data_IF_451993481233
#
_entry.id   IF_451993481233
#
_cell.length_a   1.000
_cell.length_b   1.000
_cell.length_c   1.000
_cell.angle_alpha   90.00
_cell.angle_beta   90.00
_cell.angle_gamma   90.00
#
_symmetry.space_group_name_H-M   'P 1'
#
loop_
_entity.id
_entity.type
_entity.pdbx_description
1 polymer ?
#
# COMPACT_ATOMS: atom_id res chain seq x y z
N UNK A 1 0.00 -20.52 2.32
CA UNK A 1 -1.00 -21.61 2.40
C UNK A 1 -0.69 -22.57 1.74
N UNK A 2 -1.60 -23.35 0.88
CA UNK A 2 -0.93 -24.11 -0.37
C UNK A 2 -2.12 -23.20 -1.43
N UNK A 3 -1.40 -23.13 -2.78
CA UNK A 3 -1.95 -23.21 -3.80
C UNK A 3 -2.21 -24.05 -4.87
N UNK A 4 -3.73 -24.16 -5.15
CA UNK A 4 -3.69 -25.57 -5.73
C UNK A 4 -4.72 -24.61 -7.10
N UNK A 5 -4.55 -25.34 -8.17
CA UNK A 5 -4.92 -25.62 -9.34
C UNK A 5 -6.28 -26.08 -9.41
N UNK A 6 -7.74 -26.27 -9.52
CA UNK A 6 -8.72 -26.96 -9.63
C UNK A 6 -8.66 -27.31 -11.40
N UNK A 7 -8.74 -28.72 -11.61
CA UNK A 7 -9.02 -29.18 -12.37
C UNK A 7 -10.35 -29.87 -13.09
N UNK A 8 -11.21 -29.20 -13.82
CA UNK A 8 -12.76 -29.77 -13.90
C UNK A 8 -12.85 -30.17 -15.55
N UNK A 9 -14.14 -30.62 -15.86
CA UNK A 9 -14.71 -30.16 -17.14
C UNK A 9 -15.00 -28.90 -17.64
N UNK A 10 -15.08 -28.20 -18.63
CA UNK A 10 -15.54 -26.84 -18.75
C UNK A 10 -16.79 -26.43 -18.24
N UNK A 11 -17.61 -27.31 -18.22
CA UNK A 11 -19.26 -27.30 -18.06
C UNK A 11 -19.66 -27.94 -16.67
N UNK A 12 -19.04 -28.66 -15.67
CA UNK A 12 -19.24 -29.12 -14.91
C UNK A 12 -18.23 -28.73 -13.43
N UNK A 13 -18.42 -27.66 -12.50
CA UNK A 13 -17.20 -27.38 -11.82
C UNK A 13 -17.42 -28.70 -10.41
N UNK A 14 -18.41 -29.78 -10.67
CA UNK A 14 -18.69 -30.56 -10.02
C UNK A 14 -18.01 -32.01 -9.18
N UNK A 15 -17.34 -32.23 -10.27
CA UNK A 15 -16.06 -33.20 -11.40
C UNK A 15 -14.33 -32.94 -10.58
N UNK A 16 -14.13 -31.18 -10.01
CA UNK A 16 -13.19 -31.14 -9.97
C UNK A 16 -12.49 -31.48 -8.73
N UNK A 17 -11.35 -31.68 -9.17
CA UNK A 17 -9.95 -31.87 -8.55
C UNK A 17 -8.83 -31.13 -8.15
N UNK A 18 -8.50 -31.37 -6.72
CA UNK A 18 -7.08 -30.05 -6.75
C UNK A 18 -6.13 -30.57 -6.94
N UNK A 19 -5.79 -30.31 -7.92
CA UNK A 19 -3.91 -30.42 -8.09
C UNK A 19 -2.94 -28.89 -7.19
N UNK A 20 -1.91 -29.56 -6.68
CA UNK A 20 -1.53 -28.56 -5.98
C UNK A 20 -0.04 -27.48 -6.85
N UNK A 21 -0.36 -26.64 -6.87
CA UNK A 21 0.66 -25.61 -7.95
C UNK A 21 2.15 -25.75 -7.15
N UNK A 22 2.73 -25.42 -8.52
CA UNK A 22 4.53 -26.10 -8.18
C UNK A 22 4.38 -24.36 -7.60
N UNK A 23 5.67 -24.23 -6.51
CA UNK A 23 6.45 -23.23 -6.41
C UNK A 23 7.42 -23.13 -6.93
N UNK A 24 7.72 -21.76 -7.71
CA UNK A 24 8.97 -21.90 -8.49
C UNK A 24 9.87 -20.96 -7.56
N UNK A 25 11.26 -21.28 -7.42
CA UNK A 25 12.33 -20.55 -6.81
C UNK A 25 12.49 -19.19 -7.93
N UNK A 26 12.24 -18.16 -7.58
CA UNK A 26 12.65 -16.90 -8.01
C UNK A 26 14.00 -16.63 -7.77
N UNK A 27 14.25 -15.91 -9.17
CA UNK A 27 15.73 -14.86 -8.77
C UNK A 27 15.41 -13.84 -7.95
N UNK A 28 15.76 -13.71 -6.95
CA UNK A 28 14.98 -12.51 -5.86
C UNK A 28 15.34 -11.24 -5.59
N UNK A 29 16.39 -11.30 -6.02
CA UNK A 29 17.21 -9.72 -6.32
C UNK A 29 16.78 -8.49 -6.41
N UNK A 30 15.96 -8.88 -8.24
CA UNK A 30 15.58 -7.34 -8.99
C UNK A 30 14.03 -8.19 -9.05
N UNK A 31 13.76 -9.25 -9.63
CA UNK A 31 12.42 -9.02 -9.76
C UNK A 31 11.30 -8.82 -8.64
N UNK A 32 11.07 -9.22 -7.22
CA UNK A 32 10.09 -9.12 -6.35
C UNK A 32 10.43 -7.92 -6.14
N UNK A 33 11.53 -7.27 -5.66
CA UNK A 33 11.68 -5.61 -5.77
C UNK A 33 10.77 -5.11 -6.67
N UNK A 34 11.41 -4.98 -7.72
CA UNK A 34 10.56 -4.41 -8.91
C UNK A 34 8.75 -5.20 -8.65
N UNK A 35 8.84 -5.87 -8.21
CA UNK A 35 6.73 -6.11 -8.36
C UNK A 35 6.33 -5.71 -7.23
N UNK A 36 7.19 -5.23 -5.99
CA UNK A 36 6.84 -4.51 -4.97
C UNK A 36 6.83 -3.13 -4.96
N UNK A 37 7.71 -2.99 -5.97
CA UNK A 37 8.05 -0.75 -6.60
C UNK A 37 6.54 -0.79 -6.98
N UNK A 38 6.11 -1.78 -7.71
CA UNK A 38 5.15 -1.50 -8.84
C UNK A 38 3.28 -1.67 -8.21
N UNK A 39 3.83 -2.56 -7.21
CA UNK A 39 2.83 -2.81 -6.01
C UNK A 39 2.74 -2.82 -4.95
N UNK A 40 3.04 -1.45 -4.51
CA UNK A 40 3.22 -1.05 -3.04
C UNK A 40 2.24 -1.43 -1.47
N UNK A 41 0.80 -1.30 -2.40
CA UNK A 41 -0.31 -2.29 -1.45
C UNK A 41 -0.57 -3.49 -1.35
N UNK A 42 0.52 -4.14 -1.73
CA UNK A 42 0.31 -5.47 -0.89
C UNK A 42 0.89 -5.57 0.39
N UNK A 43 2.12 -4.13 0.63
CA UNK A 43 2.40 -4.30 1.84
C UNK A 43 1.61 -4.10 3.13
N UNK A 44 -0.16 -3.57 2.90
CA UNK A 44 -0.90 -3.21 3.53
C UNK A 44 -1.97 -4.17 3.54
N UNK A 45 -2.90 -4.18 4.70
CA UNK A 45 -3.86 -5.28 4.62
C UNK A 45 -5.11 -4.49 3.57
N UNK A 46 -5.23 -3.47 3.56
CA UNK A 46 -6.01 -2.42 2.58
C UNK A 46 -5.51 -2.26 1.33
N UNK A 47 -6.34 -2.54 0.32
CA UNK A 47 -5.77 -2.38 -1.33
C UNK A 47 -5.84 -0.98 -1.42
N UNK A 48 -5.75 0.19 -0.50
CA UNK A 48 -5.96 1.61 -0.92
C UNK A 48 -4.41 2.15 -0.32
N UNK A 49 -4.20 1.87 0.97
CA UNK A 49 -2.68 2.40 0.99
C UNK A 49 -1.41 2.05 -0.03
N UNK A 50 -0.96 3.12 -0.41
CA UNK A 50 0.10 2.65 -1.26
C UNK A 50 1.56 3.84 -0.59
N UNK A 51 2.64 3.46 -1.75
CA UNK A 51 3.94 4.07 -1.03
C UNK A 51 4.15 5.21 -2.15
N UNK A 52 4.98 6.10 -2.25
CA UNK A 52 5.72 6.91 -3.12
C UNK A 52 7.10 6.50 -2.91
N UNK A 53 7.59 5.74 -3.32
CA UNK A 53 9.04 5.19 -3.60
C UNK A 53 9.79 6.71 -3.72
N UNK A 54 10.75 6.76 -3.01
CA UNK A 54 12.15 7.47 -3.13
C UNK A 54 13.53 7.24 -2.69
N UNK A 55 13.39 5.58 -3.12
CA UNK A 55 14.80 5.19 -3.23
C UNK A 55 14.72 3.51 -2.99
N UNK A 56 15.60 3.64 -3.77
CA UNK A 56 15.99 1.79 -4.19
C UNK A 56 17.50 1.42 -3.29
N UNK A 57 18.21 0.54 -2.60
CA UNK A 57 19.49 0.34 -2.25
C UNK A 57 19.66 1.72 -2.27
N UNK A 58 19.49 2.68 -0.99
CA UNK A 58 19.52 3.79 -0.82
C UNK A 58 21.05 4.16 -0.42
N UNK A 59 22.01 5.09 -1.25
CA UNK A 59 23.05 4.59 -0.12
C UNK A 59 22.98 5.37 0.97
N UNK A 60 23.99 5.26 2.28
CA UNK A 60 23.99 5.83 3.38
C UNK A 60 25.58 5.92 3.21
N UNK A 61 26.39 6.93 2.97
CA UNK A 61 27.78 6.92 2.90
C UNK A 61 28.28 7.56 4.41
N UNK A 62 28.32 6.42 5.56
CA UNK A 62 28.99 6.53 6.43
C UNK A 62 29.85 5.85 7.37
N UNK A 63 31.01 6.04 7.23
CA UNK A 63 32.47 5.20 7.82
C UNK A 63 32.90 3.70 7.67
N UNK A 64 31.79 2.89 8.37
CA UNK A 64 32.27 1.33 7.86
C UNK A 64 31.72 0.21 7.25
N UNK A 65 30.45 0.23 7.05
CA UNK A 65 29.91 -0.31 6.15
C UNK A 65 28.40 0.22 5.95
N UNK A 66 28.90 0.57 4.50
CA UNK A 66 27.75 0.26 3.66
C UNK A 66 25.84 -0.42 3.75
N UNK A 67 25.38 -0.38 4.65
CA UNK A 67 24.06 -1.50 4.30
C UNK A 67 22.93 -0.26 4.26
N UNK A 68 21.86 -0.95 3.16
CA UNK A 68 21.09 -0.59 1.98
C UNK A 68 19.44 -0.92 2.77
N UNK A 69 18.76 -0.16 2.50
CA UNK A 69 17.08 -0.72 2.83
C UNK A 69 16.88 -1.10 1.54
N UNK A 70 16.39 -2.00 1.28
CA UNK A 70 15.99 -2.82 -0.40
C UNK A 70 15.20 -1.64 -0.97
N UNK A 71 14.19 -1.15 -0.05
CA UNK A 71 13.34 -0.37 -0.72
C UNK A 71 12.90 0.92 0.37
N UNK A 72 12.81 2.26 0.16
CA UNK A 72 12.59 3.49 0.88
C UNK A 72 11.14 4.38 0.39
N UNK A 73 10.33 4.59 0.97
CA UNK A 73 9.11 5.12 0.63
C UNK A 73 8.88 6.12 1.66
N UNK A 74 7.56 7.11 1.17
CA UNK A 74 6.93 7.45 1.89
C UNK A 74 5.49 7.57 1.97
N UNK A 75 4.93 8.12 3.38
CA UNK A 75 2.86 7.02 2.94
C UNK A 75 2.36 8.54 2.53
N UNK A 76 0.93 8.52 2.62
CA UNK A 76 0.06 9.23 2.52
C UNK A 76 0.38 9.98 3.61
N UNK A 77 0.73 9.77 5.07
CA UNK A 77 1.02 10.85 6.03
C UNK A 77 2.15 11.55 6.54
N UNK A 78 3.36 11.34 5.13
CA UNK A 78 4.38 11.75 5.40
C UNK A 78 5.38 11.32 5.80
N UNK A 79 5.58 9.56 6.42
CA UNK A 79 5.84 9.42 7.36
C UNK A 79 7.01 8.22 6.16
N UNK A 80 8.19 7.71 7.12
CA UNK A 80 8.98 7.30 6.13
C UNK A 80 8.69 5.97 6.50
N UNK A 81 8.72 5.08 5.13
CA UNK A 81 8.67 3.67 4.99
C UNK A 81 9.87 2.72 4.68
N UNK A 82 10.31 1.97 5.33
CA UNK A 82 11.61 1.23 5.01
C UNK A 82 11.47 -0.66 4.87
N UNK A 83 11.53 -0.97 3.87
CA UNK A 83 11.10 -2.45 3.57
C UNK A 83 12.94 -2.95 3.51
N UNK A 84 12.73 -4.50 4.07
CA UNK A 84 13.65 -5.25 3.96
C UNK A 84 13.23 -6.38 3.58
N UNK A 85 14.38 -6.43 2.10
CA UNK A 85 13.85 -8.14 1.62
C UNK A 85 14.56 -9.15 1.84
N UNK A 86 13.71 -10.57 2.05
CA UNK A 86 14.82 -11.86 2.24
C UNK A 86 14.02 -12.84 1.59
N UNK A 87 15.34 -13.66 0.84
CA UNK A 87 15.00 -14.70 -0.33
C UNK A 87 14.73 -15.92 0.65
N UNK A 88 13.83 -16.72 1.01
CA UNK A 88 13.43 -18.09 1.71
C UNK A 88 13.16 -17.56 3.08
N UNK A 89 13.60 -18.06 4.28
CA UNK A 89 13.59 -18.29 5.52
C UNK A 89 14.27 -16.92 6.40
N UNK A 90 13.89 -15.87 6.87
CA UNK A 90 14.62 -14.81 7.40
C UNK A 90 15.77 -15.29 8.40
N UNK A 91 17.13 -14.88 8.10
CA UNK A 91 17.81 -14.77 9.08
C UNK A 91 17.74 -13.90 10.62
N UNK A 92 17.81 -14.26 11.74
CA UNK A 92 17.97 -13.51 12.52
C UNK A 92 18.52 -12.03 12.98
N UNK A 93 19.71 -11.99 12.14
CA UNK A 93 20.10 -10.46 12.10
C UNK A 93 18.94 -9.29 10.99
N UNK A 94 18.57 -9.77 10.20
CA UNK A 94 17.67 -9.11 9.49
C UNK A 94 16.35 -7.72 10.22
N UNK A 95 16.46 -8.54 11.72
CA UNK A 95 15.82 -7.40 12.37
C UNK A 95 16.89 -6.61 13.20
N UNK A 96 18.06 -6.43 13.41
CA UNK A 96 19.60 -5.58 13.35
C UNK A 96 19.74 -4.80 11.88
N UNK A 97 19.41 -5.05 10.81
CA UNK A 97 19.80 -4.95 9.62
C UNK A 97 18.65 -3.62 9.63
N UNK A 98 17.04 -4.28 9.87
CA UNK A 98 15.99 -3.20 9.52
C UNK A 98 16.08 -1.87 10.09
N UNK A 99 16.44 -2.42 11.95
CA UNK A 99 17.14 -1.02 13.03
C UNK A 99 18.03 -0.51 12.76
N UNK A 100 19.08 -0.60 11.96
CA UNK A 100 20.46 0.13 11.95
C UNK A 100 20.08 1.21 10.92
N UNK A 101 18.74 0.44 9.68
CA UNK A 101 18.19 1.43 8.47
C UNK A 101 17.04 2.51 9.48
N UNK A 102 16.46 1.46 10.38
CA UNK A 102 15.69 3.08 10.93
C UNK A 102 16.40 3.86 11.41
N UNK A 103 17.31 3.58 12.46
CA UNK A 103 18.28 4.49 13.45
C UNK A 103 19.14 5.67 12.24
N UNK A 104 19.38 5.30 11.05
CA UNK A 104 19.48 6.13 10.06
C UNK A 104 18.43 7.10 9.29
N UNK A 105 17.24 6.34 9.34
CA UNK A 105 16.31 7.12 8.88
C UNK A 105 15.65 8.29 9.76
N UNK A 106 15.67 8.23 11.11
CA UNK A 106 15.23 9.19 11.59
C UNK A 106 15.87 9.89 11.97
N UNK A 107 16.96 9.94 11.39
CA UNK A 107 18.00 11.32 11.55
C UNK A 107 18.15 12.16 10.29
N UNK A 108 17.24 11.57 8.96
CA UNK A 108 17.01 12.45 8.27
C UNK A 108 16.14 13.65 8.18
N UNK A 109 16.65 15.18 7.73
CA UNK A 109 15.94 16.19 7.60
C UNK A 109 14.91 16.04 6.14
N UNK A 110 14.22 17.05 6.27
CA UNK A 110 13.44 17.15 4.72
C UNK A 110 13.97 17.79 4.06
N UNK A 111 15.27 18.00 3.89
CA UNK A 111 16.29 18.25 2.45
C UNK A 111 17.05 16.99 2.67
N UNK A 112 17.38 16.05 3.16
CA UNK A 112 18.17 14.69 2.73
C UNK A 112 17.21 13.88 1.97
N UNK A 113 15.87 13.97 2.72
CA UNK A 113 14.27 13.22 2.05
C UNK A 113 14.59 13.85 0.61
N UNK A 114 14.15 15.11 0.87
CA UNK A 114 13.94 16.06 -0.95
C UNK A 114 15.29 15.37 -1.88
N UNK A 115 16.39 15.52 -1.46
CA UNK A 115 17.80 15.17 -2.44
C UNK A 115 17.19 13.67 -2.88
N UNK A 116 16.61 12.36 -2.12
CA UNK A 116 16.52 11.48 -2.40
C UNK A 116 15.77 11.17 -3.19
N UNK A 117 14.65 11.86 -3.01
CA UNK A 117 13.49 11.67 -4.14
C UNK A 117 13.37 12.58 -5.50
N UNK A 118 14.34 13.55 -5.43
CA UNK A 118 14.48 14.32 -6.57
C UNK A 118 15.71 13.17 -7.56
N UNK A 119 16.18 12.42 -6.81
CA UNK A 119 17.10 11.74 -7.34
C UNK A 119 16.70 10.81 -7.85
N UNK A 120 15.39 9.56 -7.47
CA UNK A 120 14.77 8.94 -7.57
C UNK A 120 13.68 8.92 -8.46
N UNK A 121 13.38 10.25 -8.90
CA UNK A 121 12.51 10.90 -9.90
C UNK A 121 13.39 11.61 -11.48
N UNK A 122 14.62 11.65 -11.17
CA UNK A 122 15.24 12.03 -12.00
C UNK A 122 15.33 11.69 -13.37
N UNK A 123 14.64 10.81 -13.98
CA UNK A 123 14.20 10.13 -15.23
C UNK A 123 12.63 10.00 -15.28
N UNK A 124 12.08 10.25 -14.48
CA UNK A 124 10.45 10.17 -14.45
C UNK A 124 9.91 11.53 -15.24
N UNK A 125 9.97 11.53 -16.28
CA UNK A 125 9.29 12.88 -17.23
C UNK A 125 7.89 13.26 -16.77
N UNK A 126 7.16 12.84 -15.80
CA UNK A 126 6.27 13.62 -14.80
C UNK A 126 6.53 14.43 -13.28
N UNK A 127 7.54 14.00 -13.02
CA UNK A 127 7.96 14.65 -12.04
C UNK A 127 9.19 15.39 -11.53
N UNK A 128 10.02 15.03 -12.68
CA UNK A 128 11.62 15.57 -12.89
C UNK A 128 11.82 16.99 -12.26
N UNK A 129 12.30 17.25 -11.94
CA UNK A 129 12.52 18.90 -11.24
C UNK A 129 11.64 19.07 -9.88
N UNK A 130 10.93 18.45 -9.81
CA UNK A 130 9.69 18.54 -8.23
C UNK A 130 10.52 18.51 -7.37
N UNK A 131 9.84 19.10 -6.05
CA UNK A 131 10.68 18.95 -4.81
C UNK A 131 9.45 17.34 -4.26
N UNK A 132 10.12 16.95 -3.23
CA UNK A 132 9.48 15.80 -2.37
C UNK A 132 8.18 16.29 -1.82
N UNK A 133 7.68 17.44 -1.28
CA UNK A 133 6.25 17.97 -1.34
C UNK A 133 5.56 18.19 -2.47
N UNK A 134 5.97 18.65 -3.81
CA UNK A 134 5.41 18.94 -4.66
C UNK A 134 4.95 17.24 -5.29
N UNK A 135 5.81 16.08 -5.53
CA UNK A 135 5.12 15.07 -6.03
C UNK A 135 4.38 14.27 -4.78
N UNK A 136 4.56 14.46 -3.57
CA UNK A 136 3.60 14.02 -2.26
C UNK A 136 2.54 14.41 -2.83
N UNK A 137 2.02 15.48 -2.70
CA UNK A 137 1.14 16.02 -3.23
C UNK A 137 0.41 15.68 -4.20
N UNK A 138 1.10 15.39 -5.20
CA UNK A 138 0.57 15.08 -6.71
C UNK A 138 0.24 13.24 -6.70
N UNK A 139 0.63 13.31 -5.58
CA UNK A 139 0.04 11.44 -5.66
C UNK A 139 -0.85 11.38 -4.29
N UNK A 140 -1.04 11.48 -3.21
CA UNK A 140 -1.90 11.52 -2.03
C UNK A 140 -3.04 12.58 -2.06
N UNK A 141 -2.84 13.69 -2.46
CA UNK A 141 -3.46 15.20 -2.52
C UNK A 141 -3.77 16.13 -3.47
N UNK A 142 -4.41 14.92 -5.01
CA UNK A 142 -4.34 15.94 -6.44
C UNK A 142 -5.39 17.05 -6.48
N UNK A 143 -6.22 16.85 -5.81
CA UNK A 143 -7.87 17.99 -5.69
C UNK A 143 -7.48 18.58 -4.80
N UNK A 144 -6.59 18.91 -3.81
CA UNK A 144 -7.02 19.63 -3.08
C UNK A 144 -6.21 21.66 -3.57
N UNK A 145 -7.32 22.37 -3.44
CA UNK A 145 -5.92 23.71 -3.91
C UNK A 145 -5.28 24.09 -2.63
N UNK A 146 -4.15 24.51 -3.33
CA UNK A 146 -2.89 24.50 -2.19
C UNK A 146 -2.04 23.64 -1.95
N UNK A 147 -1.16 24.20 -0.97
CA UNK A 147 -0.01 23.17 -0.30
C UNK A 147 -0.79 22.69 1.02
N UNK A 148 -0.99 21.36 0.86
CA UNK A 148 -1.08 20.60 2.52
C UNK A 148 0.04 20.36 3.24
N UNK A 149 -0.19 22.06 4.15
CA UNK A 149 1.08 21.54 4.86
C UNK A 149 1.58 20.13 5.65
N UNK A 150 2.69 19.81 5.88
CA UNK A 150 3.04 18.34 6.32
C UNK A 150 4.69 18.26 6.83
N UNK A 151 4.38 17.64 7.96
CA UNK A 151 5.49 17.45 8.71
C UNK A 151 6.22 16.20 8.13
N UNK A 152 7.27 15.97 7.24
CA UNK A 152 7.57 14.69 7.26
C UNK A 152 8.54 13.92 8.00
N UNK A 153 8.96 12.32 8.00
CA UNK A 153 9.43 11.91 8.96
C UNK A 153 8.89 11.89 10.03
N UNK A 154 8.40 11.60 10.79
CA UNK A 154 7.74 11.84 12.25
C UNK A 154 7.42 10.36 12.84
N UNK A 155 7.50 8.90 12.08
CA UNK A 155 7.01 7.86 12.45
C UNK A 155 8.04 7.45 11.06
N UNK A 156 8.26 6.42 11.91
CA UNK A 156 8.71 5.19 10.73
C UNK A 156 8.09 3.84 10.82
N UNK A 157 8.02 3.33 9.45
CA UNK A 157 7.03 2.33 9.31
C UNK A 157 8.17 1.38 8.58
N UNK A 158 8.11 0.12 9.31
CA UNK A 158 9.32 -0.63 8.74
C UNK A 158 8.54 -2.13 8.39
N UNK A 159 9.06 -2.97 6.82
CA UNK A 159 8.55 -3.75 6.64
C UNK A 159 9.72 -4.99 6.78
N UNK A 160 9.81 -6.14 7.02
CA UNK A 160 9.96 -7.25 6.93
C UNK A 160 9.22 -8.17 5.93
N UNK A 161 9.83 -8.51 4.53
CA UNK A 161 9.22 -9.48 3.69
C UNK A 161 9.92 -10.17 3.25
N UNK A 162 9.47 -11.70 3.59
CA UNK A 162 10.43 -13.06 3.36
C UNK A 162 9.43 -14.22 2.72
N UNK A 163 9.93 -15.20 2.58
CA UNK A 163 8.99 -16.29 1.78
C UNK A 163 8.79 -17.44 2.94
N UNK A 164 9.95 -17.23 3.90
CA UNK A 164 9.14 -17.62 5.47
C UNK A 164 10.09 -16.45 7.08
N UNK A 165 8.86 -16.39 7.56
CA UNK A 165 9.10 -15.70 8.56
C UNK A 165 9.60 -16.21 9.61
N UNK A 166 10.65 -16.67 10.41
CA UNK A 166 11.00 -17.44 11.68
C UNK A 166 10.36 -17.04 12.59
N UNK A 167 10.24 -18.25 13.45
CA UNK A 167 9.43 -17.84 14.89
C UNK A 167 9.55 -16.96 16.23
N UNK A 168 11.26 -16.99 15.91
CA UNK A 168 12.17 -15.91 16.68
C UNK A 168 12.14 -14.62 16.20
N UNK A 169 12.28 -14.25 15.03
CA UNK A 169 12.07 -13.13 14.48
C UNK A 169 10.35 -12.43 14.53
N UNK A 170 9.74 -13.16 14.46
CA UNK A 170 7.73 -12.57 14.85
C UNK A 170 7.98 -12.32 16.66
N UNK A 171 8.78 -13.15 17.20
CA UNK A 171 8.54 -13.04 18.49
C UNK A 171 9.19 -11.55 18.61
N UNK A 172 10.22 -11.10 18.40
CA UNK A 172 11.49 -10.07 18.50
C UNK A 172 10.31 -9.24 17.90
N UNK A 173 9.80 -8.70 16.64
CA UNK A 173 9.28 -8.00 16.02
C UNK A 173 8.10 -7.64 17.40
N UNK A 174 6.71 -8.57 17.42
CA UNK A 174 5.92 -7.94 18.31
C UNK A 174 6.43 -7.99 20.24
N UNK A 175 7.26 -8.16 20.51
CA UNK A 175 7.93 -7.26 22.04
C UNK A 175 8.65 -6.18 21.36
N UNK A 176 9.14 -5.88 20.17
CA UNK A 176 9.52 -4.71 19.82
C UNK A 176 8.32 -3.75 19.21
N UNK A 177 7.12 -3.85 18.85
CA UNK A 177 6.25 -3.20 18.38
C UNK A 177 5.46 -2.91 19.95
N UNK A 178 5.10 -3.62 20.96
CA UNK A 178 4.02 -3.80 22.10
C UNK A 178 5.46 -3.10 23.19
N UNK A 179 5.98 -3.33 23.39
CA UNK A 179 6.81 -2.53 24.09
C UNK A 179 8.43 -1.66 23.90
N UNK A 180 9.26 -0.99 22.28
CA UNK A 180 9.65 -0.30 22.03
C UNK A 180 8.95 0.74 21.23
N UNK A 181 7.31 0.45 20.82
CA UNK A 181 6.63 0.99 20.60
C UNK A 181 7.39 1.71 18.82
N UNK A 182 7.73 0.50 18.45
CA UNK A 182 7.85 0.53 17.09
C UNK A 182 6.63 0.18 16.00
N UNK A 183 6.70 0.45 14.64
CA UNK A 183 5.81 -0.02 13.91
C UNK A 183 6.33 -1.06 12.53
N UNK A 184 6.62 -2.12 13.42
CA UNK A 184 7.25 -3.39 12.75
C UNK A 184 6.21 -4.56 12.01
N UNK A 185 5.74 -4.94 10.53
CA UNK A 185 5.43 -5.32 10.33
C UNK A 185 6.03 -6.67 9.53
N UNK A 186 5.73 -7.71 9.01
CA UNK A 186 6.17 -9.00 8.44
C UNK A 186 5.52 -9.37 7.33
N UNK A 187 5.76 -9.72 6.80
CA UNK A 187 4.83 -10.05 4.80
C UNK A 187 5.62 -11.17 4.73
N UNK A 188 4.54 -12.36 4.49
CA UNK A 188 5.16 -14.00 3.46
C UNK A 188 4.52 -13.58 2.83
N UNK A 189 5.71 -13.85 1.67
CA UNK A 189 5.17 -13.94 0.41
C UNK A 189 5.34 -15.42 -0.47
N UNK A 190 4.51 -15.78 -1.14
CA UNK A 190 4.81 -17.30 -1.85
C UNK A 190 4.45 -17.38 -3.89
N UNK A 191 5.47 -17.89 -4.32
CA UNK A 191 5.14 -17.42 -5.57
C UNK A 191 4.71 -18.67 -6.54
N UNK A 192 3.61 -18.67 -7.47
CA UNK A 192 3.96 -20.09 -7.99
C UNK A 192 3.57 -19.62 -9.31
N UNK A 193 3.68 -20.84 -10.64
CA UNK A 193 4.11 -20.90 -11.66
C UNK A 193 2.39 -21.63 -12.35
N UNK A 194 1.86 -21.23 -13.05
CA UNK A 194 0.94 -22.14 -13.50
C UNK A 194 2.00 -23.45 -15.03
N UNK A 195 0.87 -23.91 -15.03
CA UNK A 195 1.45 -24.45 -16.58
C UNK A 195 1.48 -23.76 -17.99
N UNK A 196 0.46 -22.78 -17.80
CA UNK A 196 0.49 -21.95 -18.66
C UNK A 196 1.23 -20.87 -18.48
N UNK A 197 2.26 -20.82 -17.46
CA UNK A 197 3.35 -19.65 -17.91
C UNK A 197 3.31 -18.47 -17.21
N UNK A 198 1.92 -18.33 -16.44
CA UNK A 198 1.73 -16.99 -15.40
C UNK A 198 2.05 -17.41 -13.88
N UNK A 199 1.94 -16.27 -13.83
CA UNK A 199 2.65 -16.09 -11.81
C UNK A 199 1.94 -15.84 -11.53
N UNK A 200 1.56 -16.70 -9.91
CA UNK A 200 0.95 -16.24 -8.92
C UNK A 200 1.45 -15.41 -7.86
N UNK A 201 1.17 -14.84 -7.10
CA UNK A 201 2.22 -13.98 -5.92
C UNK A 201 0.71 -14.19 -4.65
N UNK A 202 0.83 -15.02 -3.80
CA UNK A 202 0.43 -15.10 -2.40
C UNK A 202 1.26 -14.14 -1.53
N UNK A 203 0.73 -13.11 -0.76
CA UNK A 203 0.63 -12.72 0.53
C UNK A 203 0.71 -12.41 1.30
N UNK A 204 0.75 -12.59 2.62
CA UNK A 204 0.15 -12.87 4.17
C UNK A 204 1.34 -11.77 5.03
N UNK A 205 0.44 -11.02 5.64
CA UNK A 205 0.73 -10.71 7.23
C UNK A 205 1.06 -11.48 8.43
N UNK A 206 1.71 -12.08 8.60
CA UNK A 206 2.13 -12.48 9.61
C UNK A 206 2.14 -12.08 10.81
N UNK A 207 2.57 -10.92 11.01
CA UNK A 207 2.33 -9.51 11.69
C UNK A 207 2.55 -8.43 11.50
N UNK A 208 1.86 -7.82 12.64
CA UNK A 208 1.32 -6.33 11.96
C UNK A 208 1.81 -5.76 13.40
N UNK A 209 2.30 -4.48 13.35
CA UNK A 209 2.23 -3.16 14.56
C UNK A 209 0.71 -3.23 15.48
N UNK A 210 0.72 -3.34 16.89
CA UNK A 210 -0.58 -3.10 17.08
C UNK A 210 -0.65 -2.06 17.57
N UNK A 211 -1.11 -0.36 16.50
CA UNK A 211 -1.82 0.50 17.30
C UNK A 211 -2.98 0.27 18.48
N UNK A 212 -2.38 1.35 19.26
CA UNK A 212 -3.23 1.79 20.39
C UNK A 212 -4.40 1.92 20.23
N UNK A 213 -5.34 1.06 20.15
CA UNK A 213 -6.84 1.05 20.71
C UNK A 213 -6.98 0.91 21.83
N UNK A 214 -7.35 2.35 21.90
CA UNK A 214 -8.27 2.62 23.42
C UNK A 214 -9.81 2.42 22.96
N UNK A 215 -9.83 0.73 23.69
CA UNK A 215 -11.03 0.87 24.56
C UNK A 215 -11.12 -0.87 24.76
N UNK A 216 -11.79 -1.28 25.95
CA UNK A 216 -12.06 -2.40 26.48
C UNK A 216 -13.31 -2.98 25.91
N UNK A 217 -13.09 -4.34 25.78
CA UNK A 217 -14.65 -5.50 25.34
C UNK A 217 -13.97 -6.34 24.64
N UNK A 218 -14.34 -7.36 25.31
CA UNK A 218 -14.17 -8.60 24.52
C UNK A 218 -14.16 -9.34 23.49
N UNK A 219 -13.68 -10.05 22.46
CA UNK A 219 -13.62 -10.88 21.45
C UNK A 219 -12.10 -11.24 20.76
N UNK A 220 -11.88 -12.04 20.09
CA UNK A 220 -10.50 -12.90 19.79
C UNK A 220 -10.17 -11.76 18.18
N UNK A 221 -8.96 -11.69 18.20
CA UNK A 221 -8.19 -11.71 17.36
C UNK A 221 -8.06 -11.10 15.85
N UNK A 222 -7.30 -9.88 15.72
CA UNK A 222 -6.54 -8.89 14.63
C UNK A 222 -6.07 -8.05 14.98
N UNK A 223 -5.18 -7.26 15.54
CA UNK A 223 -4.51 -6.05 15.83
C UNK A 223 -3.61 -5.47 14.11
N UNK A 224 -4.52 -4.55 13.61
CA UNK A 224 -3.57 -4.25 12.43
C UNK A 224 -3.45 -2.13 12.29
N UNK A 225 -2.86 -2.34 11.87
CA UNK A 225 -2.74 -0.73 11.12
C UNK A 225 -3.67 -0.93 9.96
N UNK A 226 -4.44 -0.24 9.78
CA UNK A 226 -5.21 -1.06 8.47
C UNK A 226 -6.19 -0.66 9.04
N UNK A 227 -7.63 -0.22 8.56
CA UNK A 227 -9.08 -0.18 9.46
C UNK A 227 -9.23 -1.30 9.27
N UNK A 228 -9.96 -1.27 10.87
CA UNK A 228 -10.22 -2.23 11.83
C UNK A 228 -11.46 -2.39 12.38
N UNK A 229 -12.37 -1.94 11.12
CA UNK A 229 -14.02 -2.57 10.99
C UNK A 229 -14.12 -3.44 10.58
N UNK A 230 -15.12 -4.15 10.57
CA UNK A 230 -15.95 -5.54 10.10
C UNK A 230 -16.11 -5.46 8.83
N UNK A 231 -16.13 -4.38 7.61
CA UNK A 231 -16.74 -3.61 6.27
C UNK A 231 -15.39 -3.87 5.88
N UNK A 232 -14.49 -3.94 4.83
CA UNK A 232 -13.13 -3.49 4.09
C UNK A 232 -13.77 -1.85 3.85
N UNK A 233 -12.61 -1.21 3.56
CA UNK A 233 -12.39 0.43 3.05
C UNK A 233 -13.80 0.27 2.14
N UNK A 234 -13.27 0.05 0.71
CA UNK A 234 -13.49 0.38 -0.50
C UNK A 234 -15.12 -0.19 -0.34
N UNK A 235 -15.86 -0.99 0.53
CA UNK A 235 -16.92 -0.98 0.83
C UNK A 235 -17.65 0.13 1.95
N UNK A 236 -16.95 0.82 3.15
CA UNK A 236 -17.10 1.68 3.55
C UNK A 236 -17.40 2.95 2.66
N UNK A 237 -16.43 3.31 2.26
CA UNK A 237 -16.52 4.06 1.05
C UNK A 237 -17.39 4.38 0.05
N UNK A 238 -17.97 3.18 -0.91
CA UNK A 238 -18.98 2.85 -1.43
C UNK A 238 -20.31 3.22 -0.66
N UNK A 239 -20.52 2.73 0.06
CA UNK A 239 -21.16 3.08 1.21
C UNK A 239 -21.81 4.47 1.75
N UNK A 240 -20.82 5.26 1.92
CA UNK A 240 -20.88 6.84 2.26
C UNK A 240 -21.24 7.53 0.91
N UNK A 241 -20.44 7.01 -0.10
CA UNK A 241 -20.81 7.78 -1.52
C UNK A 241 -22.25 7.66 -2.04
N UNK A 242 -22.86 6.27 -1.63
CA UNK A 242 -24.07 6.03 -1.75
C UNK A 242 -25.03 6.64 -0.84
N UNK A 243 -24.61 7.15 0.04
CA UNK A 243 -25.36 7.92 1.16
C UNK A 243 -26.00 9.42 0.86
N UNK A 244 -24.20 9.94 0.40
CA UNK A 244 -24.48 11.32 -0.01
C UNK A 244 -24.85 11.64 -1.40
N UNK A 245 -25.33 10.68 -2.01
CA UNK A 245 -25.54 10.92 -3.31
C UNK A 245 -27.13 10.60 -2.96
N UNK A 246 -27.88 10.18 -2.59
CA UNK A 246 -29.30 10.17 -1.97
C UNK A 246 -29.68 11.22 -1.20
N UNK A 247 -28.98 12.15 -1.10
CA UNK A 247 -28.84 13.49 -0.43
C UNK A 247 -29.27 14.38 -1.65
N UNK A 248 -28.16 14.70 -2.41
CA UNK A 248 -27.96 15.59 -3.59
C UNK A 248 -28.81 14.69 -4.95
N UNK A 249 -29.37 15.75 -5.29
CA UNK A 249 -29.75 15.66 -6.51
C UNK A 249 -29.42 15.33 -8.06
N UNK A 250 -27.76 16.47 -8.23
CA UNK A 250 -26.98 16.74 -9.31
C UNK A 250 -26.20 15.32 -9.40
N UNK A 251 -26.38 14.07 -8.69
CA UNK A 251 -25.29 13.25 -8.63
C UNK A 251 -23.47 13.60 -8.13
N UNK A 252 -23.36 14.33 -7.99
CA UNK A 252 -21.99 15.29 -7.64
C UNK A 252 -21.85 14.94 -6.27
N UNK A 253 -20.53 14.11 -6.06
CA UNK A 253 -19.92 14.43 -4.64
C UNK A 253 -18.69 14.70 -4.24
N UNK A 254 -18.14 14.89 -3.35
CA UNK A 254 -16.41 15.87 -3.01
C UNK A 254 -16.18 14.56 -2.11
N UNK A 255 -14.83 14.86 -2.01
CA UNK A 255 -14.18 13.62 -1.04
C UNK A 255 -14.13 14.25 0.20
N UNK A 256 -14.63 15.15 0.18
CA UNK A 256 -14.77 16.15 1.99
C UNK A 256 -16.32 15.71 2.44
N UNK A 257 -17.17 15.32 2.04
CA UNK A 257 -18.78 14.99 1.74
C UNK A 257 -18.18 13.73 1.85
N UNK A 258 -17.69 12.48 1.26
CA UNK A 258 -17.64 11.21 1.85
C UNK A 258 -16.84 10.83 2.94
N UNK A 259 -15.76 11.86 3.16
CA UNK A 259 -14.70 11.85 4.45
C UNK A 259 -15.63 11.69 5.60
N UNK A 260 -16.53 12.83 5.87
CA UNK A 260 -17.75 13.63 6.86
C UNK A 260 -18.61 12.14 6.82
N UNK A 261 -18.92 12.08 5.55
CA UNK A 261 -19.80 10.52 6.09
C UNK A 261 -19.23 9.03 6.97
N UNK A 262 -18.43 8.96 6.56
CA UNK A 262 -17.74 7.44 7.06
C UNK A 262 -17.17 8.24 8.12
N UNK A 263 -16.48 9.05 8.86
CA UNK A 263 -16.48 9.09 9.94
C UNK A 263 -16.80 9.36 10.86
N UNK A 264 -18.52 9.92 10.68
CA UNK A 264 -19.40 10.23 11.29
C UNK A 264 -19.91 8.70 11.72
N UNK A 265 -19.50 7.66 11.20
CA UNK A 265 -20.16 5.74 11.66
C UNK A 265 -18.76 5.66 12.02
N UNK A 266 -17.77 5.63 11.51
CA UNK A 266 -16.10 5.08 11.61
C UNK A 266 -14.99 6.04 11.75
N UNK A 267 -15.03 6.58 13.54
CA UNK A 267 -14.39 7.96 13.59
C UNK A 267 -12.56 7.77 13.82
N UNK A 268 -12.50 6.18 14.13
CA UNK A 268 -11.13 5.89 13.79
C UNK A 268 -10.15 6.22 12.24
N UNK A 269 -11.24 5.85 11.35
CA UNK A 269 -10.76 5.56 10.12
C UNK A 269 -10.12 6.58 9.48
N UNK A 270 -9.04 6.41 9.16
CA UNK A 270 -7.78 7.56 8.37
C UNK A 270 -8.37 8.29 7.42
N UNK A 271 -8.46 8.97 7.27
CA UNK A 271 -9.45 10.20 6.16
C UNK A 271 -8.67 9.96 4.83
N UNK A 272 -7.17 10.16 4.89
CA UNK A 272 -6.12 9.96 3.68
C UNK A 272 -6.30 8.46 3.32
N UNK A 273 -6.87 7.28 3.90
CA UNK A 273 -7.12 6.48 3.08
C UNK A 273 -8.57 5.74 2.42
N UNK A 274 -9.46 6.98 3.13
CA UNK A 274 -10.55 7.48 2.93
C UNK A 274 -10.45 7.82 1.04
N UNK A 275 -9.96 9.04 0.99
CA UNK A 275 -9.44 9.82 0.03
C UNK A 275 -8.83 8.86 -1.16
N UNK A 276 -7.37 8.46 -0.64
CA UNK A 276 -7.28 7.10 -1.81
C UNK A 276 -7.71 6.38 -2.05
N UNK A 277 -8.77 5.80 -1.45
CA UNK A 277 -9.92 4.74 -2.28
C UNK A 277 -10.56 5.31 -3.10
N UNK A 278 -10.95 6.95 -2.87
CA UNK A 278 -12.02 7.34 -3.86
C UNK A 278 -11.19 7.48 -4.99
N UNK A 279 -9.82 7.89 -4.94
CA UNK A 279 -8.67 8.55 -6.37
C UNK A 279 -8.49 6.20 -6.89
N UNK A 280 -8.16 5.87 -6.16
CA UNK A 280 -7.62 4.29 -7.06
C UNK A 280 -9.29 3.88 -7.81
N UNK A 281 -10.38 4.23 -6.98
CA UNK A 281 -11.79 4.36 -7.82
C UNK A 281 -12.30 4.79 -8.79
N UNK A 282 -11.67 6.01 -8.73
CA UNK A 282 -11.80 6.84 -10.45
C UNK A 282 -11.58 7.07 -11.31
N UNK A 283 -12.07 6.32 -12.28
CA UNK A 283 -11.42 5.82 -13.73
C UNK A 283 -10.33 7.22 -14.59
N UNK A 284 -10.38 8.12 -14.54
CA UNK A 284 -9.76 9.03 -15.26
C UNK A 284 -9.11 9.78 -14.10
N UNK A 285 -8.38 9.17 -12.75
CA UNK A 285 -8.06 10.67 -11.82
C UNK A 285 -6.40 10.24 -11.81
N UNK A 286 -5.42 11.21 -12.06
CA UNK A 286 -3.92 11.49 -12.26
C UNK A 286 -3.16 10.17 -11.61
N UNK A 287 -3.81 10.50 -10.24
CA UNK A 287 -3.04 9.34 -9.41
C UNK A 287 -3.56 8.13 -9.36
N UNK A 288 -4.61 7.93 -9.96
CA UNK A 288 -5.10 6.28 -10.35
C UNK A 288 -3.94 5.24 -10.29
N UNK A 289 -2.96 5.66 -11.23
CA UNK A 289 -1.60 4.77 -11.53
C UNK A 289 -0.85 4.48 -10.23
N UNK A 290 -1.17 5.07 -8.85
CA UNK A 290 -0.22 4.75 -7.91
C UNK A 290 -1.21 3.71 -6.81
N UNK A 291 -2.13 3.53 -7.52
CA UNK A 291 -3.56 2.04 -6.94
C UNK A 291 -3.42 1.15 -7.87
N UNK A 292 -2.49 0.67 -8.41
CA UNK A 292 -2.25 -0.42 -9.38
C UNK A 292 -3.41 -1.59 -8.42
N UNK A 293 -3.71 -2.77 -8.89
CA UNK A 293 -4.19 -3.94 -8.48
C UNK A 293 -5.48 -3.97 -7.26
N UNK A 294 -5.94 -3.26 -6.73
CA UNK A 294 -7.47 -2.57 -5.92
C UNK A 294 -8.57 -1.44 -6.58
N UNK A 295 -8.54 -1.63 -7.63
CA UNK A 295 -9.35 -0.66 -8.49
C UNK A 295 -10.59 -1.51 -8.85
N UNK A 296 -11.95 -0.86 -8.54
CA UNK A 296 -13.08 -1.10 -8.65
C UNK A 296 -14.18 -0.38 -10.03
N UNK A 297 -12.97 0.63 -10.23
CA UNK A 297 -13.82 1.33 -11.43
C UNK A 297 -15.50 1.77 -11.09
N UNK A 298 -15.24 2.85 -10.09
CA UNK A 298 -16.48 2.86 -9.30
C UNK A 298 -16.79 4.83 -9.80
N UNK A 299 -15.87 4.88 -9.93
CA UNK A 299 -15.76 6.99 -10.05
C UNK A 299 -15.26 7.73 -11.16
N UNK A 300 -15.86 8.51 -11.80
CA UNK A 300 -15.21 9.11 -12.36
C UNK A 300 -15.29 11.01 -12.18
N UNK A 301 -14.15 11.62 -11.94
CA UNK A 301 -13.83 12.96 -12.14
C UNK A 301 -14.18 14.01 -12.85
N UNK A 302 -14.82 15.13 -12.45
CA UNK A 302 -15.27 16.11 -13.25
C UNK A 302 -14.61 17.52 -13.13
N UNK A 303 -13.30 17.34 -12.53
CA UNK A 303 -12.43 18.48 -12.19
C UNK A 303 -12.90 19.07 -10.57
N UNK A 304 -11.71 20.18 -10.10
CA UNK A 304 -11.88 20.67 -8.92
C UNK A 304 -12.50 20.13 -7.71
N UNK A 305 -11.82 18.82 -7.14
CA UNK A 305 -12.16 17.52 -6.12
C UNK A 305 -13.63 17.07 -6.42
N UNK A 306 -14.34 17.14 -7.20
CA UNK A 306 -15.74 16.82 -7.62
C UNK A 306 -15.98 15.67 -8.75
N UNK A 307 -16.50 14.64 -7.97
CA UNK A 307 -16.92 13.22 -8.49
C UNK A 307 -18.43 12.79 -8.52
N UNK A 308 -18.55 11.75 -9.40
CA UNK A 308 -20.12 11.23 -10.34
C UNK A 308 -19.75 9.96 -10.01
N UNK A 309 -20.64 9.12 -10.25
CA UNK A 309 -20.31 7.28 -10.54
C UNK A 309 -20.31 7.12 -12.16
N UNK A 310 -19.06 6.29 -12.37
CA UNK A 310 -18.59 6.28 -13.74
C UNK A 310 -19.46 5.61 -14.32
N UNK A 311 -20.00 5.43 -15.62
CA UNK A 311 -20.86 5.11 -16.33
C UNK A 311 -19.88 4.79 -17.54
N UNK A 312 -19.40 3.60 -17.99
CA UNK A 312 -18.59 2.71 -19.16
C UNK A 312 -19.59 2.86 -20.72
N UNK A 313 -20.63 2.82 -20.72
CA UNK A 313 -21.16 3.65 -21.85
C UNK A 313 -21.22 4.94 -22.34
N UNK A 314 -20.76 5.97 -21.63
CA UNK A 314 -20.55 7.02 -22.44
C UNK A 314 -19.42 7.37 -21.86
N UNK A 315 -18.07 6.53 -20.91
CA UNK A 315 -17.44 7.25 -20.29
C UNK A 315 -15.97 6.82 -21.68
N UNK A 316 -16.61 5.47 -21.76
CA UNK A 316 -15.43 4.81 -22.56
C UNK A 316 -15.06 3.69 -21.16
N UNK A 317 -13.55 3.06 -21.79
CA UNK A 317 -12.65 2.14 -21.06
C UNK A 317 -11.71 2.85 -20.51
N UNK A 318 -11.07 2.61 -19.45
CA UNK A 318 -10.17 3.23 -18.84
C UNK A 318 -8.84 2.37 -18.27
N UNK A 319 -7.58 2.53 -18.54
CA UNK A 319 -6.85 1.16 -18.12
C UNK A 319 -6.23 1.36 -16.45
N UNK A 320 -5.21 0.72 -15.70
CA UNK A 320 -4.73 1.06 -14.65
C UNK A 320 -4.47 2.35 -14.87
N UNK A 321 -3.18 2.80 -15.49
CA UNK A 321 -2.70 4.29 -15.60
C UNK A 321 -3.41 5.54 -15.63
N UNK A 322 -5.02 5.55 -16.08
CA UNK A 322 -5.29 5.84 -16.08
C UNK A 322 -6.13 6.93 -17.25
N UNK A 323 -5.71 6.32 -18.26
CA UNK A 323 -5.48 6.17 -19.79
C UNK A 323 -7.25 5.52 -20.41
N UNK A 324 -7.39 6.41 -21.51
CA UNK A 324 -8.81 6.05 -22.07
C UNK A 324 -8.24 4.69 -22.91
N UNK A 325 -9.03 3.78 -22.94
CA UNK A 325 -8.94 2.62 -24.10
C UNK A 325 -9.46 3.12 -25.02
N UNK A 326 -9.57 2.66 -26.37
CA UNK A 326 -10.23 2.93 -27.34
C UNK A 326 -11.19 1.32 -27.67
#
# INVERSE_FOLDING_TARGET
>A
MGLFKLNYNKTDLSDGYMEKANKEPIDYEKDFENWLENSPHVLFEDDTSTIMWIGRQVSTTTYETTKFPDLMGIDSNGDVVLVELKKGRTPRDVVAQLLEYAAWADNLSYEDLNVLTMKYYDKDEMYIGMELSEIHQNIFYPDLDGAVERNFNQKLRLFIVAEDISKSVKEVVRFLNKKGNLDISCMKYEVFRSESGEFFVSTEIEEASPVESKHSGSRMTSASYGWNGDVPVKQVVKNAVDEVLKIKNDGIFTGKEVISQVIKQYPDCNQNTIRCQIYADCVNHSSRKHYKGGQLDMYYTIGNGQFRLYNRLSDGNWNAEGEKIE
#
